data_IF_322135897971
#
_entry.id   IF_322135897971
#
_cell.length_a   1.000
_cell.length_b   1.000
_cell.length_c   1.000
_cell.angle_alpha   90.00
_cell.angle_beta   90.00
_cell.angle_gamma   90.00
#
_symmetry.space_group_name_H-M   'P 1'
#
loop_
_entity.id
_entity.type
_entity.pdbx_description
1 polymer ?
#
# COMPACT_ATOMS: atom_id res chain seq x y z
N UNK A 1 -10.09 -21.50 -44.96
CA UNK A 1 -9.80 -22.03 -43.53
C UNK A 1 -9.88 -20.77 -42.98
N UNK A 2 -10.84 -20.43 -41.85
CA UNK A 2 -10.79 -18.76 -40.78
C UNK A 2 -10.48 -19.34 -39.13
N UNK A 3 -9.96 -18.54 -38.66
CA UNK A 3 -9.71 -18.95 -37.35
C UNK A 3 -9.32 -17.51 -36.16
N UNK A 4 -9.59 -17.36 -34.93
CA UNK A 4 -9.68 -16.49 -34.00
C UNK A 4 -8.73 -16.71 -33.43
N UNK A 5 -7.53 -15.78 -32.95
CA UNK A 5 -6.74 -15.71 -32.47
C UNK A 5 -6.52 -15.06 -31.73
N UNK A 6 -6.89 -15.18 -30.14
CA UNK A 6 -7.15 -14.11 -29.06
C UNK A 6 -6.21 -14.32 -27.85
N UNK A 7 -5.28 -12.79 -27.41
CA UNK A 7 -4.44 -12.69 -26.31
C UNK A 7 -4.57 -12.83 -25.13
N UNK A 8 -4.63 -12.93 -24.20
CA UNK A 8 -4.85 -12.83 -22.62
C UNK A 8 -4.58 -11.55 -22.41
N UNK A 9 -4.97 -10.51 -21.78
CA UNK A 9 -5.25 -9.24 -21.03
C UNK A 9 -4.32 -9.31 -19.79
N UNK A 10 -3.02 -9.25 -19.53
CA UNK A 10 -2.56 -9.20 -17.82
C UNK A 10 -1.62 -8.49 -17.32
N UNK A 11 -2.07 -7.95 -16.18
CA UNK A 11 -0.78 -7.50 -15.33
C UNK A 11 -0.43 -7.90 -14.27
N UNK A 12 0.73 -7.71 -13.87
CA UNK A 12 1.78 -8.04 -12.50
C UNK A 12 2.47 -7.09 -11.95
N UNK A 13 2.07 -7.19 -10.14
CA UNK A 13 3.24 -6.53 -9.76
C UNK A 13 4.50 -6.84 -9.95
N UNK A 14 5.56 -6.04 -10.50
CA UNK A 14 7.37 -6.33 -10.77
C UNK A 14 7.74 -6.29 -9.67
N UNK A 15 7.20 -6.08 -8.20
CA UNK A 15 7.75 -5.86 -7.24
C UNK A 15 7.06 -6.79 -6.03
N UNK A 16 6.66 -8.13 -5.59
CA UNK A 16 5.31 -8.65 -5.72
C UNK A 16 5.88 -8.08 -3.89
N UNK A 17 7.13 -8.07 -3.32
CA UNK A 17 7.07 -7.67 -2.24
C UNK A 17 7.92 -6.58 -2.17
N UNK A 18 7.42 -5.78 -0.67
CA UNK A 18 7.87 -4.52 -0.32
C UNK A 18 8.09 -4.33 0.88
N UNK A 19 9.24 -3.95 1.20
CA UNK A 19 9.86 -4.21 3.11
C UNK A 19 10.01 -2.63 3.05
N UNK A 20 9.44 -2.04 3.48
CA UNK A 20 9.38 -0.79 4.49
C UNK A 20 10.39 -0.79 5.60
N UNK A 21 11.73 -0.70 6.01
CA UNK A 21 12.14 -0.04 7.44
C UNK A 21 12.22 1.21 8.08
N UNK A 22 10.95 0.75 8.99
CA UNK A 22 10.53 1.97 9.61
C UNK A 22 11.88 2.19 10.64
N UNK A 23 12.94 1.58 10.86
CA UNK A 23 14.11 1.43 11.80
C UNK A 23 13.84 1.19 13.39
N UNK A 24 14.21 1.80 14.31
CA UNK A 24 14.10 1.82 15.48
C UNK A 24 13.54 3.17 16.04
N UNK A 25 12.31 3.04 16.55
CA UNK A 25 11.39 4.67 17.13
C UNK A 25 11.49 4.14 18.40
N UNK A 26 11.76 5.66 18.70
CA UNK A 26 11.83 5.02 20.89
C UNK A 26 10.35 5.11 21.06
N UNK A 27 9.75 4.74 21.99
CA UNK A 27 8.13 4.87 22.38
C UNK A 27 7.75 5.98 22.82
N UNK A 28 8.72 7.01 23.70
CA UNK A 28 8.41 7.98 23.85
C UNK A 28 8.42 9.19 22.86
N UNK A 29 8.94 9.00 21.44
CA UNK A 29 8.30 9.79 20.59
C UNK A 29 6.92 9.87 19.95
N UNK A 30 6.01 8.54 20.60
CA UNK A 30 4.54 8.29 20.19
C UNK A 30 4.36 9.52 21.45
N UNK A 31 3.49 10.86 21.44
CA UNK A 31 3.26 11.10 22.66
C UNK A 31 1.82 12.02 22.31
N UNK A 32 0.99 11.78 20.78
CA UNK A 32 -0.26 12.24 20.96
C UNK A 32 -0.65 11.14 19.76
N UNK A 33 -2.19 11.08 20.32
CA UNK A 33 -2.52 9.97 19.56
C UNK A 33 -3.41 10.24 17.80
N UNK A 34 -3.02 9.60 17.12
CA UNK A 34 -3.21 9.92 16.04
C UNK A 34 -1.97 10.61 15.14
N UNK A 35 -1.00 10.92 15.69
CA UNK A 35 -0.24 11.94 14.97
C UNK A 35 0.89 10.89 15.01
N UNK A 36 1.60 11.29 14.03
CA UNK A 36 3.15 10.64 13.59
C UNK A 36 4.31 10.65 14.42
N UNK A 37 5.29 9.86 15.23
CA UNK A 37 6.24 10.30 15.86
C UNK A 37 6.86 11.60 15.10
N UNK A 38 7.45 12.38 15.73
CA UNK A 38 8.82 13.69 14.99
C UNK A 38 9.72 13.03 14.73
N UNK A 39 10.17 12.48 14.70
CA UNK A 39 11.82 11.42 14.45
C UNK A 39 11.81 10.27 13.33
N UNK A 40 10.29 9.83 12.90
CA UNK A 40 9.99 8.99 12.24
C UNK A 40 10.09 9.92 10.45
N UNK A 41 10.96 8.58 9.79
CA UNK A 41 11.25 8.88 8.53
C UNK A 41 10.01 8.26 7.72
N UNK A 42 9.06 9.30 6.49
CA UNK A 42 8.27 9.08 5.97
C UNK A 42 9.15 8.10 4.38
N UNK A 43 8.52 6.76 4.63
CA UNK A 43 9.17 6.36 3.50
C UNK A 43 8.13 6.44 2.28
N UNK A 44 8.37 7.00 0.90
CA UNK A 44 8.10 6.90 -0.36
C UNK A 44 8.28 5.91 -1.03
N UNK A 45 7.19 4.55 -2.01
CA UNK A 45 7.21 3.52 -2.18
C UNK A 45 6.66 3.73 -4.01
N UNK A 46 7.62 2.94 -4.74
CA UNK A 46 6.60 3.23 -6.28
C UNK A 46 6.46 1.81 -6.58
N UNK A 47 5.33 1.37 -6.55
CA UNK A 47 4.54 0.40 -7.41
C UNK A 47 4.94 0.38 -8.67
N UNK A 48 5.58 -1.07 -9.06
CA UNK A 48 5.55 -0.86 -10.72
C UNK A 48 4.32 -2.15 -11.32
N UNK A 49 4.00 -2.08 -12.17
CA UNK A 49 2.70 -2.90 -12.81
C UNK A 49 3.39 -2.81 -13.88
N UNK A 50 3.45 -4.00 -14.44
CA UNK A 50 4.11 -4.76 -16.12
C UNK A 50 2.86 -5.12 -16.61
N UNK A 51 2.21 -4.53 -17.29
CA UNK A 51 0.86 -5.02 -18.63
C UNK A 51 1.39 -5.52 -19.97
N UNK A 52 0.70 -6.46 -20.37
CA UNK A 52 0.79 -7.28 -21.01
C UNK A 52 -1.08 -7.29 -22.27
N UNK A 53 -0.74 -6.68 -23.39
CA UNK A 53 -2.22 -6.45 -24.11
C UNK A 53 -3.38 -5.64 -23.79
N UNK A 54 -2.90 -4.89 -23.00
CA UNK A 54 -3.83 -3.94 -22.54
C UNK A 54 -4.58 -3.10 -23.51
N UNK A 55 -5.60 -2.88 -23.91
CA UNK A 55 -6.26 -1.79 -24.73
C UNK A 55 -6.17 -0.21 -24.26
N UNK A 56 -6.00 0.72 -25.07
CA UNK A 56 -6.08 1.71 -24.92
C UNK A 56 -6.82 1.99 -23.49
N UNK A 57 -7.72 1.69 -22.71
CA UNK A 57 -8.63 2.37 -22.04
C UNK A 57 -8.79 1.16 -21.14
N UNK A 58 -7.71 0.65 -20.36
CA UNK A 58 -7.78 -0.33 -19.32
C UNK A 58 -7.61 0.44 -17.90
N UNK A 59 -8.34 0.20 -17.01
CA UNK A 59 -8.66 0.56 -15.55
C UNK A 59 -8.18 -0.15 -14.63
N UNK A 60 -7.15 0.07 -14.02
CA UNK A 60 -6.89 -1.02 -13.18
C UNK A 60 -7.02 -0.71 -11.83
N UNK A 61 -7.68 -1.12 -10.87
CA UNK A 61 -7.99 -1.48 -9.66
C UNK A 61 -7.03 -2.64 -8.72
N UNK A 62 -6.26 -1.26 -7.91
CA UNK A 62 -5.79 -2.19 -6.65
C UNK A 62 -6.40 -2.16 -5.24
N UNK A 63 -6.58 -3.27 -4.81
CA UNK A 63 -6.99 -3.49 -3.89
C UNK A 63 -6.05 -3.68 -2.36
N UNK A 64 -6.08 -2.93 -1.19
CA UNK A 64 -5.47 -3.01 -0.35
C UNK A 64 -5.37 -3.56 0.65
N UNK A 65 -5.56 -4.84 1.12
CA UNK A 65 -6.21 -5.56 2.29
C UNK A 65 -4.87 -5.71 3.40
N UNK A 66 -5.65 -5.60 4.60
CA UNK A 66 -5.10 -6.11 6.13
C UNK A 66 -5.54 -5.88 6.74
N UNK A 67 -5.38 -6.10 8.87
CA UNK A 67 -5.83 -5.92 9.64
C UNK A 67 -5.93 -4.88 9.89
N UNK A 68 -6.85 -4.56 10.33
CA UNK A 68 -7.59 -2.73 11.12
C UNK A 68 -6.80 -2.78 12.44
N UNK A 69 -6.17 -1.65 12.53
CA UNK A 69 -5.54 -0.82 14.18
C UNK A 69 -7.43 -0.88 14.58
N UNK A 70 -7.41 -1.71 15.85
CA UNK A 70 -8.83 -1.47 17.02
C UNK A 70 -8.68 0.16 17.11
N UNK A 71 -8.09 1.22 17.25
CA UNK A 71 -8.38 2.11 17.71
C UNK A 71 -8.46 2.86 16.38
N UNK A 72 -7.58 2.89 15.47
CA UNK A 72 -7.90 3.75 14.05
C UNK A 72 -8.13 3.00 12.70
N UNK A 73 -9.18 2.59 12.48
CA UNK A 73 -9.65 1.42 11.26
C UNK A 73 -9.05 2.36 10.33
N UNK A 74 -8.97 3.57 9.87
CA UNK A 74 -7.72 3.97 8.79
C UNK A 74 -6.17 3.47 8.49
N UNK A 75 -6.01 2.52 9.37
CA UNK A 75 -4.29 2.31 9.76
C UNK A 75 -4.67 0.90 9.66
N UNK A 76 -3.19 0.28 9.12
CA UNK A 76 -2.98 -1.61 9.50
C UNK A 76 -2.46 -1.20 10.61
N UNK A 77 -2.64 -2.39 11.22
CA UNK A 77 -2.40 -3.21 12.94
C UNK A 77 -0.85 -3.36 12.84
N UNK A 78 -0.16 -3.19 13.71
CA UNK A 78 1.18 -3.81 13.85
C UNK A 78 1.37 -5.01 14.57
N UNK A 79 2.27 -5.46 14.58
CA UNK A 79 2.75 -6.62 15.84
C UNK A 79 4.02 -5.94 16.28
N UNK A 80 4.23 -6.62 17.64
CA UNK A 80 5.76 -6.06 18.11
C UNK A 80 6.67 -7.49 18.06
N UNK A 81 7.82 -7.69 18.14
CA UNK A 81 8.53 -8.73 18.31
C UNK A 81 9.61 -8.33 19.16
N UNK A 82 9.51 -9.18 20.72
CA UNK A 82 11.04 -8.86 21.57
C UNK A 82 11.34 -10.64 21.52
N UNK A 83 12.38 -10.53 20.91
CA UNK A 83 12.83 -11.84 20.81
C UNK A 83 12.30 -12.63 19.64
N UNK A 84 11.65 -14.37 20.58
CA UNK A 84 11.32 -14.87 19.94
C UNK A 84 9.92 -14.93 19.88
N UNK A 85 9.39 -13.80 20.66
CA UNK A 85 8.01 -13.67 21.15
C UNK A 85 7.32 -12.33 20.32
N UNK A 86 6.44 -12.54 19.62
CA UNK A 86 5.64 -12.09 18.50
C UNK A 86 4.13 -11.66 19.20
N UNK A 87 3.60 -10.44 19.65
CA UNK A 87 2.39 -9.52 19.65
C UNK A 87 1.75 -8.64 18.90
N UNK A 88 0.29 -8.73 19.31
CA UNK A 88 -0.15 -7.88 18.21
C UNK A 88 0.41 -5.93 19.59
N UNK A 89 0.46 -4.98 18.66
CA UNK A 89 0.54 -4.09 18.95
C UNK A 89 -1.03 -2.87 18.64
N UNK A 90 -1.88 -2.70 19.25
CA UNK A 90 -3.00 -1.82 19.24
C UNK A 90 -2.33 -0.78 19.38
N UNK A 91 -1.34 -0.07 20.01
CA UNK A 91 -0.93 1.39 20.47
C UNK A 91 -0.38 2.27 19.06
N UNK A 92 0.56 1.18 17.98
CA UNK A 92 0.68 1.41 16.95
C UNK A 92 0.22 1.30 15.90
N UNK A 93 -0.08 1.81 14.92
CA UNK A 93 -0.75 1.42 13.28
C UNK A 93 0.22 2.08 12.41
N UNK A 94 0.73 1.43 11.01
CA UNK A 94 0.58 1.80 9.91
C UNK A 94 -0.07 2.75 8.58
N UNK A 95 0.09 3.82 8.89
CA UNK A 95 -0.92 4.30 7.66
C UNK A 95 -0.44 4.66 6.24
N UNK A 96 -1.02 4.30 5.29
CA UNK A 96 -0.29 4.22 3.82
C UNK A 96 -0.90 5.70 3.27
N UNK A 97 -0.70 6.38 2.80
CA UNK A 97 -0.88 7.37 1.99
C UNK A 97 -0.55 7.33 0.77
N UNK A 98 -1.26 7.85 -0.75
CA UNK A 98 -0.95 8.48 -1.64
C UNK A 98 -1.18 9.57 -1.78
N UNK A 99 0.28 10.08 -3.07
CA UNK A 99 0.37 11.58 -3.54
C UNK A 99 -0.25 11.84 -4.45
N UNK A 100 -1.69 11.93 -4.54
CA UNK A 100 -2.18 12.26 -6.02
C UNK A 100 -2.07 13.97 -6.60
N UNK A 101 -1.75 14.53 -7.51
CA UNK A 101 -1.94 15.78 -8.06
C UNK A 101 -1.91 16.42 -6.91
N UNK A 102 -1.22 16.68 -5.67
CA UNK A 102 -0.42 17.55 -4.99
C UNK A 102 -1.17 17.55 -3.73
N UNK A 103 -2.51 16.24 -3.40
CA UNK A 103 -2.95 15.89 -2.85
C UNK A 103 -2.75 14.87 -1.85
N UNK A 104 -2.79 14.67 -0.80
CA UNK A 104 -2.27 13.55 0.32
C UNK A 104 -3.21 12.76 0.81
N UNK A 105 -3.75 11.33 0.32
CA UNK A 105 -4.62 10.82 0.83
C UNK A 105 -4.51 9.67 1.38
N UNK A 106 -5.25 9.51 2.34
CA UNK A 106 -5.32 7.98 3.18
C UNK A 106 -5.54 6.73 2.99
N UNK A 107 -4.90 5.83 2.45
CA UNK A 107 -5.30 4.46 1.88
C UNK A 107 -5.85 3.88 3.02
N UNK A 108 -7.13 3.48 3.27
CA UNK A 108 -7.56 2.45 4.76
C UNK A 108 -7.21 0.81 4.28
N UNK A 109 -7.44 0.07 4.77
CA UNK A 109 -7.63 -1.49 4.70
C UNK A 109 -8.97 -1.73 4.05
N UNK A 110 -9.23 -2.53 3.21
CA UNK A 110 -10.45 -2.44 2.40
C UNK A 110 -10.29 -1.38 0.72
N UNK A 111 -9.69 -0.55 0.99
CA UNK A 111 -9.76 1.26 0.12
C UNK A 111 -8.95 0.18 -1.32
N UNK A 112 -9.30 0.74 -2.44
CA UNK A 112 -8.97 0.81 -3.66
C UNK A 112 -8.44 2.21 -4.37
N UNK A 113 -7.42 1.65 -4.93
CA UNK A 113 -6.65 2.66 -5.86
C UNK A 113 -7.30 2.25 -7.62
N UNK A 114 -7.81 3.15 -7.95
CA UNK A 114 -8.20 3.19 -9.44
C UNK A 114 -7.40 4.30 -10.37
N UNK A 115 -6.45 3.33 -10.95
CA UNK A 115 -6.08 4.24 -12.41
C UNK A 115 -6.53 4.08 -13.44
N UNK A 116 -6.58 5.02 -14.58
CA UNK A 116 -6.90 4.80 -15.52
C UNK A 116 -5.44 4.83 -16.26
N UNK A 117 -5.38 3.81 -17.13
CA UNK A 117 -3.78 3.62 -18.38
C UNK A 117 -4.17 3.79 -19.19
N UNK A 118 -4.09 5.65 -19.86
CA UNK A 118 -4.06 6.07 -21.24
C UNK A 118 -2.73 5.60 -21.90
N UNK A 119 -3.19 5.09 -22.96
CA UNK A 119 -2.13 3.97 -23.85
C UNK A 119 -1.31 5.32 -24.41
N UNK A 120 -0.19 5.09 -24.27
CA UNK A 120 1.14 5.70 -24.76
C UNK A 120 0.96 5.27 -26.25
N UNK A 121 0.23 5.93 -26.95
CA UNK A 121 0.10 5.73 -28.29
C UNK A 121 0.99 6.45 -29.24
#
# INVERSE_FOLDING_TARGET
MSGKITVPQKCELKNPMITVPFGSIMSTDFNVKGQKPSTVQIHEETLYLECTNLSTRAKISLLFEGEVNPHDPTALKTTTTNGSVTSNNDDIAIRIEEKRGGNTQVISPGDRLSMEMNGLG
#
